data_IF_529616551360
#
_entry.id   IF_529616551360
#
_cell.length_a   1.000
_cell.length_b   1.000
_cell.length_c   1.000
_cell.angle_alpha   90.00
_cell.angle_beta   90.00
_cell.angle_gamma   90.00
#
_symmetry.space_group_name_H-M   'P 1'
#
loop_
_entity.id
_entity.type
_entity.pdbx_description
1 polymer ?
#
# COMPACT_ATOMS: atom_id res chain seq x y z
N UNK A 1 -62.32 -52.70 4.55
CA UNK A 1 -62.43 -52.36 6.40
C UNK A 1 -62.22 -50.82 6.42
N UNK A 2 -63.16 -50.22 6.82
CA UNK A 2 -63.46 -50.09 8.48
C UNK A 2 -62.92 -48.60 8.65
N UNK A 3 -63.16 -47.78 8.88
CA UNK A 3 -63.20 -46.53 10.01
C UNK A 3 -61.62 -46.06 10.10
N UNK A 4 -61.86 -44.47 9.77
CA UNK A 4 -62.76 -43.12 10.17
C UNK A 4 -61.76 -43.34 12.32
N UNK A 5 -61.74 -41.96 12.43
CA UNK A 5 -61.77 -41.45 13.85
C UNK A 5 -60.15 -40.53 13.70
N UNK A 6 -60.27 -39.12 14.11
CA UNK A 6 -60.74 -38.10 14.54
C UNK A 6 -59.47 -37.82 16.13
N UNK A 7 -58.83 -36.70 16.09
CA UNK A 7 -59.16 -35.57 16.52
C UNK A 7 -59.17 -35.59 18.11
N UNK A 8 -58.30 -34.08 18.54
CA UNK A 8 -58.21 -33.79 19.61
C UNK A 8 -57.81 -34.04 20.83
N UNK A 9 -56.40 -32.88 21.18
CA UNK A 9 -56.95 -32.22 22.39
C UNK A 9 -56.73 -30.75 22.37
N UNK A 10 -57.46 -29.87 23.05
CA UNK A 10 -57.51 -28.61 23.15
C UNK A 10 -56.66 -27.89 24.55
N UNK A 11 -55.93 -27.21 24.82
CA UNK A 11 -55.81 -26.53 25.93
C UNK A 11 -55.18 -26.70 27.36
N UNK A 12 -54.03 -25.13 26.96
CA UNK A 12 -54.09 -24.55 28.33
C UNK A 12 -53.47 -25.01 30.11
N UNK A 13 -52.25 -23.93 30.13
CA UNK A 13 -52.19 -24.05 31.55
C UNK A 13 -50.88 -23.52 31.40
N UNK A 14 -50.15 -22.20 31.62
CA UNK A 14 -50.20 -21.20 32.55
C UNK A 14 -49.09 -21.95 33.33
N UNK A 15 -47.89 -21.03 33.50
CA UNK A 15 -47.02 -20.42 34.72
C UNK A 15 -46.52 -21.06 35.44
N UNK A 16 -44.70 -21.10 35.17
CA UNK A 16 -43.91 -21.65 36.02
C UNK A 16 -42.65 -21.22 35.21
N UNK A 17 -41.99 -20.52 35.37
CA UNK A 17 -41.19 -19.58 36.81
C UNK A 17 -39.85 -19.75 36.66
N UNK A 18 -39.43 -18.78 36.24
CA UNK A 18 -37.99 -18.21 36.65
C UNK A 18 -36.44 -18.78 36.00
N UNK A 19 -35.64 -17.89 35.94
CA UNK A 19 -33.74 -18.63 35.79
C UNK A 19 -33.26 -18.84 34.70
N UNK A 20 -32.50 -17.90 34.32
CA UNK A 20 -30.96 -17.96 33.71
C UNK A 20 -31.13 -18.19 32.55
N UNK A 21 -30.98 -17.61 31.30
CA UNK A 21 -29.92 -16.99 30.59
C UNK A 21 -29.77 -15.59 30.03
N UNK A 22 -29.03 -14.75 31.27
CA UNK A 22 -28.80 -13.37 30.23
C UNK A 22 -27.66 -13.56 28.92
N UNK A 23 -28.39 -13.51 28.00
CA UNK A 23 -27.40 -13.51 26.86
C UNK A 23 -26.41 -12.43 26.43
N UNK A 24 -25.51 -12.39 27.51
CA UNK A 24 -24.51 -11.14 27.09
C UNK A 24 -23.55 -11.83 25.92
N UNK A 25 -23.96 -11.54 24.77
CA UNK A 25 -23.52 -11.38 23.17
C UNK A 25 -21.85 -10.69 23.46
N UNK A 26 -20.92 -11.47 23.74
CA UNK A 26 -19.56 -10.97 23.90
C UNK A 26 -19.66 -11.02 22.38
N UNK A 27 -19.54 -9.71 21.95
CA UNK A 27 -19.15 -9.50 20.63
C UNK A 27 -17.61 -9.95 20.31
N UNK A 28 -16.96 -10.86 19.44
CA UNK A 28 -15.71 -10.61 19.26
C UNK A 28 -15.48 -9.77 18.97
N UNK A 29 -14.51 -9.11 20.11
CA UNK A 29 -13.17 -8.04 20.08
C UNK A 29 -12.69 -8.45 19.00
N UNK A 30 -13.00 -8.23 17.52
CA UNK A 30 -12.15 -7.92 16.80
C UNK A 30 -10.84 -7.09 16.83
N UNK A 31 -9.64 -8.33 17.18
CA UNK A 31 -8.47 -7.90 17.80
C UNK A 31 -7.88 -7.01 16.25
N UNK A 32 -8.49 -5.75 15.55
CA UNK A 32 -7.76 -5.33 14.85
C UNK A 32 -6.06 -5.43 14.68
N UNK A 33 -6.02 -6.21 13.94
CA UNK A 33 -4.74 -6.61 13.83
C UNK A 33 -3.80 -5.20 12.84
N UNK A 34 -3.73 -4.90 13.77
CA UNK A 34 -2.86 -3.49 13.68
C UNK A 34 -2.80 -2.85 12.53
N UNK A 35 -3.42 -2.44 11.68
CA UNK A 35 -3.19 -2.21 10.27
C UNK A 35 -1.67 -1.53 10.14
N UNK A 36 -0.89 -2.38 9.03
CA UNK A 36 0.44 -1.69 9.00
C UNK A 36 0.27 -0.68 7.76
N UNK A 37 0.78 0.39 8.49
CA UNK A 37 0.50 2.06 7.65
C UNK A 37 1.82 1.86 6.83
N UNK A 38 1.20 1.85 5.40
CA UNK A 38 2.55 1.28 4.72
C UNK A 38 2.97 3.15 4.31
N UNK A 39 3.90 3.24 3.32
CA UNK A 39 4.19 4.28 2.33
C UNK A 39 3.27 5.71 1.41
N UNK A 40 2.55 4.52 1.09
CA UNK A 40 1.11 4.62 0.09
C UNK A 40 0.16 5.01 0.72
N UNK A 41 -0.34 3.91 2.25
CA UNK A 41 -1.74 4.47 2.64
C UNK A 41 -1.70 5.89 2.71
N UNK A 42 -3.53 6.58 2.25
CA UNK A 42 -3.88 7.69 2.13
C UNK A 42 -3.45 8.77 1.12
N UNK A 43 -2.33 8.72 0.57
CA UNK A 43 -1.10 9.24 -0.05
C UNK A 43 -2.24 9.56 -1.71
N UNK A 44 -2.59 10.59 -1.60
CA UNK A 44 -3.00 11.13 -3.07
C UNK A 44 -2.22 11.11 -4.57
N UNK A 45 -2.60 10.52 -5.36
CA UNK A 45 -1.71 10.72 -6.64
C UNK A 45 -0.72 11.14 -6.88
N UNK A 46 0.35 11.05 -7.40
CA UNK A 46 1.66 11.61 -7.84
C UNK A 46 1.59 12.75 -8.92
N UNK A 47 1.56 14.29 -8.28
CA UNK A 47 1.29 15.08 -9.25
C UNK A 47 2.92 15.55 -10.25
N UNK A 48 2.76 15.91 -11.60
CA UNK A 48 3.37 16.72 -12.20
C UNK A 48 4.28 17.73 -11.25
N UNK A 49 4.17 18.67 -11.05
CA UNK A 49 4.67 19.57 -9.97
C UNK A 49 5.98 18.58 -9.20
N UNK A 50 5.47 17.85 -8.72
CA UNK A 50 6.04 17.48 -7.53
C UNK A 50 6.98 15.90 -7.75
N UNK A 51 6.74 15.42 -9.21
CA UNK A 51 7.53 14.83 -10.06
C UNK A 51 8.68 15.63 -10.70
N UNK A 52 8.71 16.60 -10.83
CA UNK A 52 9.71 17.40 -11.81
C UNK A 52 10.52 18.17 -10.63
N UNK A 53 10.10 18.44 -9.07
CA UNK A 53 10.94 18.62 -7.75
C UNK A 53 11.39 17.25 -7.67
N UNK A 54 10.95 16.22 -7.42
CA UNK A 54 11.26 14.97 -7.03
C UNK A 54 12.58 14.15 -8.31
N UNK A 55 12.72 14.76 -9.06
CA UNK A 55 13.70 14.71 -10.31
C UNK A 55 14.76 15.23 -9.82
N UNK A 56 14.65 16.61 -8.97
CA UNK A 56 15.91 17.65 -9.01
C UNK A 56 16.82 16.97 -8.24
N UNK A 57 16.14 16.44 -7.11
CA UNK A 57 16.85 15.95 -5.66
C UNK A 57 17.33 14.72 -5.92
N UNK A 58 16.56 13.64 -6.86
CA UNK A 58 16.84 11.91 -6.79
C UNK A 58 18.12 12.15 -6.90
N UNK A 59 18.87 12.17 -8.17
CA UNK A 59 20.20 12.03 -8.26
C UNK A 59 21.13 12.42 -7.20
N UNK A 60 21.02 13.79 -6.15
CA UNK A 60 21.58 13.88 -5.30
C UNK A 60 21.36 13.26 -4.17
N UNK A 61 20.07 12.73 -3.82
CA UNK A 61 20.00 11.50 -2.62
C UNK A 61 20.78 10.25 -3.01
N UNK A 62 20.66 9.80 -4.28
CA UNK A 62 21.27 8.47 -5.00
C UNK A 62 22.88 8.37 -4.59
N UNK A 63 23.53 9.76 -4.76
CA UNK A 63 24.83 9.81 -4.60
C UNK A 63 24.95 9.44 -2.73
N UNK A 64 24.46 10.52 -2.28
CA UNK A 64 24.68 10.85 -0.85
C UNK A 64 23.90 9.27 -0.24
N UNK A 65 23.09 8.57 -0.89
CA UNK A 65 22.97 6.97 -0.59
C UNK A 65 24.02 6.40 0.06
N UNK A 66 24.87 5.85 -1.52
CA UNK A 66 25.56 5.57 -1.84
C UNK A 66 27.16 5.50 -1.14
N UNK A 67 27.06 6.68 -0.81
CA UNK A 67 28.32 7.10 0.40
C UNK A 67 28.11 6.65 1.60
N UNK A 68 26.77 6.96 1.87
CA UNK A 68 26.30 6.63 3.34
C UNK A 68 25.43 4.84 3.52
N UNK A 69 26.21 4.38 2.89
CA UNK A 69 25.33 2.95 2.86
C UNK A 69 24.12 3.02 3.27
N UNK A 70 22.95 3.88 3.04
CA UNK A 70 21.75 3.70 3.41
C UNK A 70 20.76 2.60 2.31
N UNK A 71 20.48 1.83 2.81
CA UNK A 71 19.57 1.25 2.60
C UNK A 71 17.91 1.69 2.50
N UNK A 72 17.60 1.67 1.54
CA UNK A 72 15.99 2.31 0.85
C UNK A 72 15.88 1.39 -0.16
N UNK A 73 14.89 0.91 -0.11
CA UNK A 73 13.82 -0.42 -1.40
C UNK A 73 12.47 -0.28 -1.25
N UNK A 74 11.79 -0.84 -2.05
CA UNK A 74 11.11 -1.70 -1.55
C UNK A 74 10.51 -2.85 -0.93
N UNK A 75 9.78 -2.82 -0.14
CA UNK A 75 9.61 -3.86 0.34
C UNK A 75 8.44 -4.33 0.48
N UNK A 76 7.62 -5.67 0.37
CA UNK A 76 6.16 -6.57 0.72
C UNK A 76 6.50 -6.23 2.55
N UNK A 77 5.43 -5.56 3.34
CA UNK A 77 4.82 -5.85 4.57
C UNK A 77 3.78 -6.81 4.74
N UNK A 78 3.65 -7.32 5.14
CA UNK A 78 1.95 -8.47 5.66
C UNK A 78 1.59 -8.27 4.17
N UNK A 79 2.24 -8.89 3.12
CA UNK A 79 1.56 -8.78 1.80
C UNK A 79 1.08 -7.61 1.15
N UNK A 80 1.30 -6.55 1.67
CA UNK A 80 1.06 -5.14 1.19
C UNK A 80 2.61 -4.36 0.74
N UNK A 81 2.25 -3.82 -0.64
CA UNK A 81 3.60 -3.10 -0.92
C UNK A 81 3.68 -2.02 0.20
N UNK A 82 5.40 -1.89 0.47
CA UNK A 82 5.77 -0.86 1.11
C UNK A 82 7.39 0.02 0.52
N UNK A 83 7.55 0.81 1.14
CA UNK A 83 8.97 1.23 1.00
C UNK A 83 9.68 1.22 2.20
N UNK A 84 11.14 0.93 2.51
CA UNK A 84 12.21 0.73 3.61
C UNK A 84 12.67 1.72 3.07
N UNK A 85 12.80 2.76 4.48
CA UNK A 85 13.33 3.80 4.72
C UNK A 85 14.54 3.63 5.93
N UNK A 86 15.80 3.87 6.56
CA UNK A 86 15.90 4.39 7.63
C UNK A 86 15.89 5.95 7.98
N UNK A 87 16.00 6.50 9.35
CA UNK A 87 15.57 7.92 9.67
C UNK A 87 16.35 8.85 9.00
N UNK A 88 17.53 7.99 8.71
CA UNK A 88 19.40 9.00 8.02
C UNK A 88 18.58 9.81 7.20
N UNK A 89 18.04 8.71 6.19
CA UNK A 89 17.39 8.88 4.85
C UNK A 89 16.36 9.87 4.96
N UNK A 90 15.07 9.67 6.02
CA UNK A 90 13.79 10.80 6.25
C UNK A 90 14.70 12.06 6.90
N UNK A 91 15.87 12.00 7.45
CA UNK A 91 16.44 14.09 7.98
C UNK A 91 16.91 14.17 6.61
N UNK A 92 17.38 13.47 5.81
CA UNK A 92 18.50 13.91 4.57
C UNK A 92 16.97 14.18 3.79
N UNK A 93 16.01 13.90 3.53
CA UNK A 93 15.29 14.22 2.08
C UNK A 93 14.21 15.44 3.03
N UNK A 94 14.05 15.69 4.30
CA UNK A 94 13.50 16.56 5.48
C UNK A 94 14.32 17.99 5.10
N UNK A 95 15.77 17.43 5.58
CA UNK A 95 16.69 18.68 4.54
C UNK A 95 16.81 20.03 3.72
N UNK A 96 15.81 18.93 2.72
CA UNK A 96 15.89 19.46 1.19
C UNK A 96 13.91 19.83 1.15
N UNK A 97 13.61 20.12 2.24
CA UNK A 97 12.12 20.66 2.42
C UNK A 97 11.15 19.39 1.71
N UNK A 98 11.37 18.08 1.87
CA UNK A 98 10.68 17.43 1.90
C UNK A 98 9.67 16.76 2.68
N UNK A 99 8.60 16.05 2.68
CA UNK A 99 7.75 15.33 3.64
C UNK A 99 8.62 13.77 3.32
N UNK A 100 8.69 12.79 4.54
CA UNK A 100 9.76 12.23 3.93
C UNK A 100 9.04 11.04 3.64
N UNK A 101 7.64 10.54 4.11
CA UNK A 101 6.49 9.62 3.59
C UNK A 101 5.82 10.14 2.61
N UNK A 102 6.21 11.21 1.90
CA UNK A 102 5.50 11.41 0.68
C UNK A 102 7.16 11.12 -0.69
N UNK A 103 8.13 11.78 -0.28
CA UNK A 103 9.35 11.28 -1.06
C UNK A 103 9.20 10.00 -1.32
N UNK A 104 9.20 8.76 -0.12
CA UNK A 104 9.05 7.34 -0.92
C UNK A 104 8.33 6.99 -1.34
N UNK A 105 7.01 7.90 -1.14
CA UNK A 105 5.55 7.72 -1.58
C UNK A 105 5.57 7.67 -3.02
N UNK A 106 6.56 8.81 -3.92
CA UNK A 106 6.76 9.34 -5.01
C UNK A 106 7.94 8.69 -5.62
N UNK A 107 8.82 7.75 -5.30
CA UNK A 107 10.19 6.92 -5.53
C UNK A 107 9.28 5.45 -5.94
N UNK A 108 8.44 5.38 -5.04
CA UNK A 108 7.95 3.46 -4.95
C UNK A 108 6.90 3.63 -6.31
N UNK A 109 6.29 5.04 -6.05
CA UNK A 109 5.02 4.66 -7.52
C UNK A 109 6.15 4.90 -8.97
N UNK A 110 6.42 5.78 -9.03
CA UNK A 110 7.68 6.22 -10.83
C UNK A 110 7.55 5.01 -10.54
N UNK A 111 8.77 4.22 -9.94
CA UNK A 111 9.07 3.27 -9.97
C UNK A 111 8.03 2.07 -10.50
N UNK A 112 7.24 1.98 -10.27
CA UNK A 112 5.96 1.24 -10.67
C UNK A 112 5.35 1.53 -11.93
N UNK A 113 5.31 2.69 -11.83
CA UNK A 113 4.53 3.36 -13.29
C UNK A 113 5.92 3.21 -14.70
N UNK A 114 6.73 3.16 -14.38
CA UNK A 114 8.21 2.84 -15.28
C UNK A 114 8.53 1.38 -15.56
N UNK A 115 8.11 0.69 -15.07
CA UNK A 115 8.09 -1.04 -15.23
C UNK A 115 6.61 -1.10 -15.84
N UNK A 116 5.46 -0.77 -15.76
CA UNK A 116 4.28 -0.52 -16.52
C UNK A 116 4.28 -0.08 -17.89
N UNK A 117 5.00 1.09 -17.79
CA UNK A 117 5.52 1.66 -19.14
C UNK A 117 6.14 0.62 -19.89
N UNK A 118 7.76 0.24 -19.47
CA UNK A 118 8.24 -0.74 -20.54
C UNK A 118 8.05 -2.28 -20.47
N UNK A 119 7.26 -2.35 -19.81
CA UNK A 119 6.76 -3.96 -19.92
C UNK A 119 5.03 -4.03 -20.66
N UNK A 120 4.78 -2.99 -20.81
CA UNK A 120 3.45 -2.73 -21.54
C UNK A 120 2.36 -3.52 -21.27
N UNK A 121 1.59 -3.34 -20.48
CA UNK A 121 0.72 -3.26 -19.37
C UNK A 121 0.11 -4.60 -19.44
N UNK A 122 1.40 -5.79 -19.89
CA UNK A 122 0.94 -7.18 -19.47
C UNK A 122 1.69 -7.78 -18.11
N UNK A 123 1.03 -7.16 -17.31
CA UNK A 123 1.64 -7.74 -15.82
C UNK A 123 0.84 -8.32 -15.36
N UNK A 124 0.86 -9.51 -16.00
CA UNK A 124 0.89 -11.27 -15.49
C UNK A 124 0.93 -11.70 -14.07
N UNK A 125 1.95 -11.08 -13.62
CA UNK A 125 2.23 -11.43 -12.09
C UNK A 125 2.84 -10.03 -11.44
N UNK A 126 1.77 -9.04 -10.99
CA UNK A 126 2.49 -8.01 -10.42
C UNK A 126 3.43 -7.97 -8.94
N UNK A 127 4.74 -8.13 -9.10
CA UNK A 127 5.34 -8.36 -7.29
C UNK A 127 4.38 -7.85 -5.88
N UNK A 128 4.84 -8.64 -5.21
CA UNK A 128 4.21 -7.81 -3.56
C UNK A 128 4.00 -6.34 -3.33
N UNK A 129 5.66 -6.34 -3.35
CA UNK A 129 6.13 -5.35 -2.91
C UNK A 129 5.95 -3.67 -4.08
N UNK A 130 4.99 -4.29 -5.27
CA UNK A 130 4.88 -3.17 -6.11
C UNK A 130 3.91 -2.77 -5.49
N UNK A 131 3.94 -1.03 -5.53
CA UNK A 131 2.73 -0.35 -5.25
C UNK A 131 1.67 -0.28 -6.07
N UNK A 132 0.30 0.41 -5.99
CA UNK A 132 -0.85 0.44 -6.43
C UNK A 132 -0.47 1.80 -7.36
N UNK A 133 -0.52 2.09 -9.03
CA UNK A 133 -0.63 2.99 -9.60
C UNK A 133 -1.52 3.43 -10.40
N UNK A 134 -2.06 4.82 -10.38
CA UNK A 134 -3.32 4.91 -10.97
C UNK A 134 -3.23 5.23 -12.22
N UNK A 135 -3.99 5.52 -13.41
CA UNK A 135 -3.63 5.41 -14.79
C UNK A 135 -2.42 6.77 -15.01
N UNK A 136 -3.31 8.31 -14.51
CA UNK A 136 -2.26 9.32 -14.36
C UNK A 136 -1.45 9.29 -14.41
N UNK A 137 -0.62 8.48 -13.13
CA UNK A 137 0.69 7.93 -12.82
C UNK A 137 1.71 7.21 -14.05
N UNK A 138 0.77 6.49 -14.39
CA UNK A 138 1.41 6.01 -15.59
C UNK A 138 1.34 6.64 -17.02
N UNK A 139 0.33 7.71 -17.08
CA UNK A 139 0.71 8.64 -18.22
C UNK A 139 1.29 9.27 -17.78
N UNK A 140 1.58 10.35 -16.33
CA UNK A 140 2.87 10.79 -16.88
C UNK A 140 4.33 10.96 -16.53
N UNK A 141 4.53 9.24 -16.00
CA UNK A 141 5.79 8.32 -16.00
C UNK A 141 5.86 8.17 -17.80
N UNK A 142 4.93 8.16 -18.44
CA UNK A 142 5.18 7.73 -20.14
C UNK A 142 5.48 9.44 -20.61
N UNK A 143 4.91 10.24 -19.82
CA UNK A 143 5.43 12.06 -20.38
C UNK A 143 6.72 12.34 -20.09
N UNK A 144 7.30 11.96 -19.19
CA UNK A 144 8.41 12.47 -18.09
C UNK A 144 9.35 11.01 -18.72
N UNK A 145 9.14 10.22 -19.68
CA UNK A 145 9.93 8.41 -19.29
C UNK A 145 11.47 9.17 -19.72
N UNK A 146 12.27 10.17 -20.36
CA UNK A 146 13.40 10.60 -21.20
C UNK A 146 14.02 11.05 -19.68
N UNK A 147 13.21 11.56 -18.78
CA UNK A 147 13.87 12.35 -17.71
C UNK A 147 13.79 11.41 -16.04
N UNK A 148 13.13 10.58 -16.37
CA UNK A 148 12.93 9.41 -15.00
C UNK A 148 14.05 8.15 -15.55
N UNK A 149 14.14 7.92 -16.49
CA UNK A 149 15.67 6.96 -17.14
C UNK A 149 16.44 7.46 -16.67
N UNK A 150 16.94 8.71 -17.18
CA UNK A 150 18.14 9.33 -16.72
C UNK A 150 18.99 9.36 -15.69
N UNK A 151 18.01 10.11 -14.69
CA UNK A 151 18.19 9.60 -12.91
C UNK A 151 17.79 8.15 -12.42
N UNK A 152 16.99 7.57 -13.87
CA UNK A 152 17.26 6.03 -12.82
C UNK A 152 18.24 5.26 -12.79
N UNK A 153 18.86 5.30 -14.03
CA UNK A 153 20.11 4.85 -14.36
C UNK A 153 21.73 5.44 -13.59
N UNK A 154 22.22 4.39 -12.89
CA UNK A 154 23.81 5.14 -12.22
C UNK A 154 24.28 5.63 -13.35
N UNK A 155 25.21 6.42 -13.21
CA UNK A 155 26.16 7.42 -14.32
C UNK A 155 27.32 5.52 -14.03
N UNK A 156 26.82 4.73 -15.49
CA UNK A 156 27.83 3.75 -15.57
C UNK A 156 28.76 4.83 -16.01
N UNK A 157 30.26 4.93 -15.00
CA UNK A 157 31.70 5.64 -15.19
C UNK A 157 32.06 5.43 -16.78
N UNK A 158 32.14 6.78 -17.35
CA UNK A 158 32.82 7.38 -18.42
C UNK A 158 34.05 7.08 -18.10
N UNK A 159 34.63 5.94 -18.03
CA UNK A 159 36.05 6.06 -17.53
C UNK A 159 36.81 6.55 -18.99
N UNK A 160 37.15 7.29 -18.40
CA UNK A 160 38.30 8.23 -19.18
C UNK A 160 39.43 7.34 -19.69
#
# INVERSE_FOLDING_TARGET
MRKTGCQGWLASGLLCGLLLCGLTVVAPVDVEAAAVTTVYDGQSPVEEKELLRFLDVLPQFRSWARENRIEAHPVARRGKADFLYPEDAARWVEAKGWDARRFFCVMGRMAAALVIVEDGNDLQARPKDMPVVDKSEVELARKHLGSLLKVSMPDEGMSH
#
